data_IF_105302122669
#
_entry.id   IF_105302122669
#
_cell.length_a   1.000
_cell.length_b   1.000
_cell.length_c   1.000
_cell.angle_alpha   90.00
_cell.angle_beta   90.00
_cell.angle_gamma   90.00
#
_symmetry.space_group_name_H-M   'P 1'
#
loop_
_entity.id
_entity.type
_entity.pdbx_description
1 polymer ?
#
# COMPACT_ATOMS: atom_id res chain seq x y z
N UNK A 1 6.22 3.13 -2.86
CA UNK A 1 5.42 2.85 -3.10
C UNK A 1 4.03 3.56 -2.72
N UNK A 2 2.97 3.10 -3.30
CA UNK A 2 1.52 3.98 -2.27
C UNK A 2 1.83 3.97 -1.38
N UNK A 3 0.78 4.98 -0.79
CA UNK A 3 -0.01 5.12 0.37
C UNK A 3 0.46 6.33 0.79
N UNK A 4 -0.42 7.03 0.76
CA UNK A 4 -0.63 9.13 1.26
C UNK A 4 -0.70 9.42 2.70
N UNK A 5 -1.89 8.60 3.19
CA UNK A 5 -2.02 8.96 4.53
C UNK A 5 -1.86 7.71 5.50
N UNK A 6 -1.68 6.46 5.22
CA UNK A 6 -1.45 4.85 5.91
C UNK A 6 -0.47 4.34 5.05
N UNK A 7 0.48 3.35 5.99
CA UNK A 7 1.28 2.96 5.13
C UNK A 7 1.12 1.16 5.15
N UNK A 8 0.03 0.98 5.12
CA UNK A 8 -0.69 -0.34 5.21
C UNK A 8 0.48 -1.00 4.07
N UNK A 9 0.85 -0.28 2.90
CA UNK A 9 1.50 -0.98 1.42
C UNK A 9 2.58 -1.03 1.71
N UNK A 10 3.12 0.20 2.35
CA UNK A 10 4.96 0.01 3.11
C UNK A 10 5.27 -1.36 3.72
N UNK A 11 4.33 -1.42 4.58
CA UNK A 11 4.34 -2.10 5.45
C UNK A 11 3.92 -3.71 5.38
N UNK A 12 3.35 -3.62 4.21
CA UNK A 12 3.02 -5.31 3.58
C UNK A 12 4.87 -5.41 2.79
N UNK A 13 5.30 -4.75 2.40
CA UNK A 13 6.72 -5.04 2.04
C UNK A 13 7.64 -6.14 2.96
N UNK A 14 7.31 -5.73 4.33
CA UNK A 14 8.15 -6.18 5.39
C UNK A 14 7.64 -7.54 5.73
N UNK A 15 6.70 -8.18 5.24
CA UNK A 15 6.09 -9.53 5.30
C UNK A 15 7.62 -10.52 4.39
N UNK A 16 8.41 -9.83 3.28
CA UNK A 16 9.52 -10.47 2.13
C UNK A 16 10.34 -10.76 3.23
N UNK A 17 10.73 -9.96 4.16
CA UNK A 17 11.64 -10.71 5.17
C UNK A 17 11.42 -11.60 6.30
N UNK A 18 11.76 -12.55 6.43
CA UNK A 18 11.88 -13.58 7.26
C UNK A 18 12.98 -13.85 8.27
N UNK A 19 14.01 -13.69 7.96
CA UNK A 19 15.58 -13.88 8.56
C UNK A 19 15.57 -12.59 8.81
N UNK A 20 16.72 -12.50 9.81
CA UNK A 20 17.47 -11.04 10.16
C UNK A 20 18.17 -10.94 8.55
N UNK A 21 18.66 -9.67 8.14
CA UNK A 21 18.97 -9.19 6.45
C UNK A 21 18.56 -9.90 5.50
N UNK A 22 17.30 -10.10 5.59
CA UNK A 22 16.31 -10.01 4.65
C UNK A 22 16.10 -8.76 3.96
N UNK A 23 15.86 -8.52 3.08
CA UNK A 23 15.21 -6.83 2.48
C UNK A 23 13.70 -7.60 2.31
N UNK A 24 13.00 -6.24 3.07
CA UNK A 24 13.84 -4.57 3.24
C UNK A 24 14.01 -4.58 4.51
N UNK A 25 15.17 -3.87 4.63
CA UNK A 25 15.96 -3.32 6.00
C UNK A 25 15.40 -2.26 6.39
N UNK A 26 14.74 -1.33 5.51
CA UNK A 26 14.11 -0.17 5.87
C UNK A 26 13.07 -0.15 5.32
N UNK A 27 11.55 0.50 6.03
CA UNK A 27 10.71 0.86 5.98
C UNK A 27 10.26 2.51 6.14
N UNK A 28 10.02 3.09 5.11
CA UNK A 28 9.78 4.60 5.49
C UNK A 28 8.09 4.23 5.54
N UNK A 29 7.22 4.93 6.78
CA UNK A 29 5.87 5.15 6.90
C UNK A 29 5.05 6.61 6.71
N UNK A 30 4.29 6.78 6.05
CA UNK A 30 3.45 7.91 6.84
C UNK A 30 3.15 8.46 8.53
N UNK A 31 3.09 7.10 8.98
CA UNK A 31 3.09 7.68 10.25
C UNK A 31 3.96 7.77 11.20
N UNK A 32 5.37 7.83 10.73
CA UNK A 32 6.59 8.28 11.38
C UNK A 32 7.34 9.42 10.45
N UNK A 33 7.37 10.48 11.12
CA UNK A 33 7.70 11.33 11.19
C UNK A 33 9.46 11.31 10.89
N UNK A 34 9.76 11.53 9.15
CA UNK A 34 10.91 11.69 8.77
C UNK A 34 12.08 12.13 9.69
N UNK A 35 13.02 11.40 10.04
CA UNK A 35 13.92 11.92 11.10
C UNK A 35 15.70 11.94 9.81
N UNK A 36 16.49 12.34 9.56
CA UNK A 36 16.94 12.81 8.44
C UNK A 36 18.64 11.44 9.38
N UNK A 37 18.82 11.98 10.13
CA UNK A 37 19.75 11.26 10.92
C UNK A 37 19.99 10.52 11.40
N UNK A 38 18.49 9.78 11.73
CA UNK A 38 18.54 8.03 12.49
C UNK A 38 18.59 7.75 11.34
N UNK A 39 17.86 7.81 10.28
CA UNK A 39 17.94 7.13 8.78
C UNK A 39 18.99 7.32 8.28
N UNK A 40 20.12 7.78 8.00
CA UNK A 40 21.12 7.70 7.31
C UNK A 40 21.99 6.82 8.26
N UNK A 41 21.94 6.80 9.95
CA UNK A 41 22.70 6.12 10.44
C UNK A 41 22.18 4.50 10.44
N UNK A 42 20.79 4.82 10.26
CA UNK A 42 20.27 3.30 9.77
C UNK A 42 21.02 2.40 8.55
N UNK A 43 20.79 3.29 7.75
CA UNK A 43 21.62 3.06 6.38
C UNK A 43 22.86 2.62 6.10
N UNK A 44 23.62 2.97 7.11
CA UNK A 44 24.73 2.50 7.20
C UNK A 44 25.49 1.57 8.16
N UNK A 45 24.48 1.88 9.16
CA UNK A 45 24.42 0.14 10.16
C UNK A 45 24.18 -1.02 9.12
N UNK A 46 22.91 -0.89 8.27
CA UNK A 46 23.10 -2.30 7.60
C UNK A 46 24.01 -1.97 6.46
N UNK A 47 24.44 -1.47 5.68
CA UNK A 47 25.12 -1.53 4.53
C UNK A 47 26.66 -1.97 5.63
N UNK A 48 26.67 -1.93 6.50
CA UNK A 48 27.87 -2.07 6.99
C UNK A 48 28.05 -3.93 7.78
N UNK A 49 26.45 -4.02 8.15
CA UNK A 49 26.51 -5.37 8.72
C UNK A 49 25.87 -5.94 7.62
N UNK A 50 25.48 -5.72 6.30
CA UNK A 50 24.56 -7.00 5.16
C UNK A 50 25.14 -6.69 4.36
N UNK A 51 26.18 -5.78 3.91
CA UNK A 51 26.69 -5.27 2.16
C UNK A 51 26.08 -4.77 1.50
N UNK A 52 24.32 -4.16 2.07
CA UNK A 52 23.73 -3.61 0.65
C UNK A 52 22.46 -3.54 1.93
N UNK A 53 21.62 -2.09 1.10
CA UNK A 53 20.28 -1.51 2.02
C UNK A 53 19.71 -1.62 1.29
N UNK A 54 18.06 -2.47 1.46
CA UNK A 54 17.39 -2.15 0.81
C UNK A 54 15.65 -1.24 1.68
N UNK A 55 15.84 -0.74 1.18
CA UNK A 55 14.86 0.48 1.69
C UNK A 55 13.31 0.70 0.83
N UNK A 56 11.76 0.51 1.17
CA UNK A 56 10.52 0.89 1.04
C UNK A 56 10.43 1.82 1.59
N UNK A 57 9.90 2.95 0.91
CA UNK A 57 9.50 4.06 1.27
C UNK A 57 7.69 4.34 0.56
N UNK A 58 6.95 4.75 0.83
CA UNK A 58 5.69 5.33 0.87
C UNK A 58 5.31 6.48 0.26
N UNK A 59 5.20 6.74 -0.53
CA UNK A 59 4.60 8.11 -1.25
C UNK A 59 4.03 9.32 0.34
N UNK A 60 3.75 8.70 1.17
CA UNK A 60 3.15 9.47 2.04
C UNK A 60 4.01 10.10 3.40
N UNK A 61 5.25 9.62 3.12
CA UNK A 61 5.97 10.26 3.87
C UNK A 61 6.21 11.29 4.31
N UNK A 62 6.42 11.57 5.85
CA UNK A 62 6.14 12.89 6.48
C UNK A 62 7.12 14.05 6.75
N UNK A 63 7.78 14.83 6.86
CA UNK A 63 8.30 16.30 7.72
C UNK A 63 7.57 15.89 8.99
N UNK A 64 8.52 16.34 10.21
CA UNK A 64 7.69 16.58 11.36
C UNK A 64 7.04 17.49 11.35
N UNK A 65 7.00 18.58 10.60
CA UNK A 65 5.39 19.47 10.52
C UNK A 65 4.32 19.06 9.73
N UNK A 66 4.44 17.61 9.25
CA UNK A 66 3.65 16.78 8.39
C UNK A 66 3.46 17.10 6.92
N UNK A 67 4.24 18.41 6.85
CA UNK A 67 4.23 18.27 4.96
C UNK A 67 4.82 17.07 4.76
N UNK A 68 4.66 16.56 3.32
CA UNK A 68 5.44 15.69 2.15
C UNK A 68 6.38 15.70 2.07
N UNK A 69 7.40 15.14 2.36
CA UNK A 69 8.78 14.73 2.17
C UNK A 69 9.13 14.96 0.50
N UNK A 70 8.37 14.80 -0.50
CA UNK A 70 8.75 14.90 -1.95
C UNK A 70 8.15 16.52 -2.30
N UNK A 71 7.15 16.88 -1.18
CA UNK A 71 6.92 18.52 -1.92
C UNK A 71 7.74 19.27 -1.00
N UNK A 72 8.63 18.95 -0.26
CA UNK A 72 9.65 19.85 0.26
C UNK A 72 11.05 20.12 -0.53
N UNK A 73 10.97 19.03 -1.55
CA UNK A 73 12.46 19.29 -2.21
C UNK A 73 12.23 20.20 -3.79
N UNK A 74 11.28 21.12 -3.79
CA UNK A 74 11.66 22.71 -4.61
C UNK A 74 11.21 22.09 -5.83
N UNK A 75 11.13 23.12 -6.86
CA UNK A 75 10.82 23.07 -8.45
C UNK A 75 12.01 23.22 -8.93
N UNK A 76 12.07 22.11 -9.74
CA UNK A 76 13.48 22.32 -10.91
C UNK A 76 14.29 23.79 -11.22
N UNK A 77 14.57 24.02 -12.50
CA UNK A 77 15.22 25.05 -12.81
C UNK A 77 14.05 25.86 -13.84
N UNK A 78 13.28 25.08 -13.98
CA UNK A 78 11.95 25.64 -14.44
C UNK A 78 10.48 25.97 -13.79
N UNK A 79 10.98 25.67 -12.59
CA UNK A 79 9.38 25.91 -12.13
C UNK A 79 8.47 24.60 -11.54
N UNK A 80 9.05 23.90 -12.45
CA UNK A 80 8.13 22.49 -12.14
C UNK A 80 8.19 21.61 -10.92
N UNK A 81 7.48 21.23 -9.97
CA UNK A 81 7.39 20.21 -9.24
C UNK A 81 8.47 18.85 -9.80
N UNK A 82 10.03 18.79 -9.40
CA UNK A 82 10.60 17.82 -9.70
C UNK A 82 9.61 16.38 -9.83
N UNK A 83 9.78 15.77 -11.17
CA UNK A 83 9.14 14.68 -11.84
C UNK A 83 9.90 13.52 -11.26
N UNK A 84 9.46 12.69 -9.96
CA UNK A 84 9.50 11.43 -9.85
C UNK A 84 9.72 10.90 -8.43
N UNK A 85 9.10 11.71 -7.47
CA UNK A 85 8.34 11.66 -6.05
C UNK A 85 9.49 10.85 -5.21
N UNK A 86 9.15 10.20 -3.92
CA UNK A 86 10.23 10.19 -2.64
C UNK A 86 11.45 9.63 -2.90
N UNK A 87 10.82 8.41 -4.06
CA UNK A 87 12.02 7.49 -3.92
C UNK A 87 13.81 8.46 -4.18
N UNK A 88 13.87 8.91 -5.61
CA UNK A 88 14.75 9.86 -6.10
C UNK A 88 15.32 10.87 -4.95
N UNK A 89 14.37 11.20 -4.19
CA UNK A 89 14.77 12.67 -3.64
C UNK A 89 15.75 11.55 -1.94
N UNK A 90 15.28 10.11 -1.85
CA UNK A 90 15.83 9.32 -0.86
C UNK A 90 17.03 8.89 -1.21
N UNK A 91 17.22 8.20 -2.51
CA UNK A 91 18.24 7.54 -3.01
C UNK A 91 19.25 8.46 -3.11
N UNK A 92 19.19 10.21 -4.13
CA UNK A 92 19.82 11.40 -3.83
C UNK A 92 21.01 12.06 -2.79
N UNK A 93 19.82 11.56 -1.22
CA UNK A 93 20.20 12.09 -0.13
C UNK A 93 20.98 10.43 0.57
N UNK A 94 21.16 9.58 0.02
CA UNK A 94 21.66 8.55 0.53
C UNK A 94 23.09 8.69 -0.09
N UNK A 95 23.36 9.37 -0.99
CA UNK A 95 24.48 9.11 -2.38
C UNK A 95 25.08 10.53 -1.48
N UNK A 96 24.67 11.67 -1.62
CA UNK A 96 25.41 12.77 -0.94
C UNK A 96 25.86 12.71 0.25
N UNK A 97 25.18 12.01 1.04
CA UNK A 97 25.54 12.11 2.53
C UNK A 97 26.81 10.67 3.01
N UNK A 98 26.65 9.36 2.32
CA UNK A 98 26.98 8.07 2.37
C UNK A 98 27.97 7.97 1.42
N UNK A 99 28.09 8.35 0.51
CA UNK A 99 28.77 8.30 -0.71
C UNK A 99 28.43 6.64 -2.00
N UNK A 100 27.39 5.96 -0.83
CA UNK A 100 26.69 4.65 -1.26
C UNK A 100 26.52 4.91 -3.15
N UNK A 101 26.54 3.37 -4.01
CA UNK A 101 25.81 3.72 -5.13
C UNK A 101 24.47 3.24 -4.99
N UNK A 102 23.52 3.51 -5.69
CA UNK A 102 22.18 3.32 -5.51
C UNK A 102 21.85 2.64 -6.58
N UNK A 103 20.62 1.91 -6.62
CA UNK A 103 19.34 2.00 -8.01
C UNK A 103 17.76 2.33 -7.25
N UNK A 104 16.87 2.56 -7.61
CA UNK A 104 15.80 2.81 -7.36
C UNK A 104 14.56 2.80 -8.12
N UNK A 105 13.35 1.95 -8.29
CA UNK A 105 12.13 1.76 -8.93
C UNK A 105 11.12 2.55 -7.94
N UNK A 106 9.79 2.92 -9.07
CA UNK A 106 8.57 2.82 -8.35
C UNK A 106 7.86 2.64 -9.32
N UNK A 107 7.00 1.72 -8.22
CA UNK A 107 6.06 0.28 -8.71
C UNK A 107 4.81 1.26 -9.45
N UNK A 108 4.44 2.11 -9.17
CA UNK A 108 3.14 3.10 -9.74
C UNK A 108 2.18 2.08 -9.73
N UNK A 109 1.63 2.30 -11.15
CA UNK A 109 0.24 1.24 -11.51
C UNK A 109 0.98 -0.02 -11.51
N UNK A 110 1.66 -1.07 -11.49
CA UNK A 110 2.28 -2.07 -11.27
C UNK A 110 1.24 -2.81 -9.93
N UNK A 111 1.79 -2.28 -9.10
CA UNK A 111 1.16 -2.54 -7.39
C UNK A 111 -0.23 -2.87 -7.61
N UNK A 112 -1.10 -1.78 -8.11
CA UNK A 112 -3.01 -1.86 -8.14
C UNK A 112 -3.29 -2.66 -9.77
N UNK A 113 -2.22 -2.97 -10.19
CA UNK A 113 -2.69 -3.53 -11.57
C UNK A 113 -2.12 -4.91 -11.75
N UNK A 114 -1.46 -5.76 -10.53
CA UNK A 114 -0.87 -6.92 -10.70
C UNK A 114 -2.10 -8.48 -10.15
N UNK A 115 -2.88 -8.35 -10.95
CA UNK A 115 -4.10 -9.74 -11.26
C UNK A 115 -3.13 -10.53 -11.35
N UNK A 116 -2.03 -10.84 -12.41
CA UNK A 116 -1.16 -12.08 -12.81
C UNK A 116 -0.21 -12.49 -11.26
N UNK A 117 -0.42 -11.91 -10.20
CA UNK A 117 -0.01 -12.87 -8.78
C UNK A 117 -0.74 -11.99 -7.90
N UNK A 118 -2.02 -11.97 -7.83
CA UNK A 118 -2.93 -11.70 -6.59
C UNK A 118 -2.98 -12.48 -5.45
N UNK A 119 -3.25 -11.91 -4.24
CA UNK A 119 -3.96 -12.36 -3.43
C UNK A 119 -5.23 -13.49 -3.57
N UNK A 120 -5.16 -14.34 -3.53
CA UNK A 120 -6.48 -15.59 -3.70
C UNK A 120 -7.52 -15.08 -2.47
N UNK A 121 -7.30 -14.63 -1.38
CA UNK A 121 -7.75 -14.13 -0.25
C UNK A 121 -8.58 -13.46 -0.38
N UNK A 122 -7.72 -12.13 -1.11
CA UNK A 122 -8.11 -10.85 -1.71
C UNK A 122 -9.22 -10.71 -2.73
N UNK A 123 -9.25 -11.54 -3.40
CA UNK A 123 -9.84 -12.36 -4.95
C UNK A 123 -11.33 -12.62 -3.94
N UNK A 124 -11.20 -13.92 -2.70
CA UNK A 124 -12.77 -13.93 -2.55
C UNK A 124 -13.34 -13.43 -1.71
N UNK A 125 -12.42 -12.37 -0.62
CA UNK A 125 -13.41 -11.44 -0.41
C UNK A 125 -13.77 -10.30 -0.81
N UNK A 126 -12.82 -9.74 -1.92
CA UNK A 126 -13.83 -8.97 -2.86
C UNK A 126 -14.67 -9.52 -3.76
N UNK A 127 -14.89 -10.91 -4.29
CA UNK A 127 -16.18 -11.42 -4.77
C UNK A 127 -17.23 -11.23 -4.01
N UNK A 128 -16.99 -11.74 -2.39
CA UNK A 128 -18.11 -12.10 -1.52
C UNK A 128 -18.55 -10.20 -0.99
N UNK A 129 -17.96 -9.47 -0.91
CA UNK A 129 -18.61 -8.15 -0.75
C UNK A 129 -19.54 -7.47 -2.04
N UNK A 130 -18.91 -8.03 -3.04
CA UNK A 130 -20.16 -7.94 -4.26
C UNK A 130 -21.23 -8.29 -4.08
N UNK A 131 -20.85 -9.61 -3.71
CA UNK A 131 -22.45 -10.38 -3.57
C UNK A 131 -22.90 -9.76 -2.43
N UNK A 132 -22.55 -9.50 -1.37
CA UNK A 132 -23.69 -9.52 -0.09
C UNK A 132 -24.01 -7.74 -0.58
N UNK A 133 -23.61 -7.31 -1.32
CA UNK A 133 -23.99 -5.52 -1.56
C UNK A 133 -25.29 -5.87 -2.46
N UNK A 134 -25.40 -6.98 -3.12
CA UNK A 134 -26.44 -6.96 -4.01
C UNK A 134 -27.60 -7.86 -3.35
N UNK A 135 -27.14 -9.08 -1.98
CA UNK A 135 -27.86 -9.29 -1.10
C UNK A 135 -28.77 -8.12 0.11
N UNK A 136 -28.05 -7.29 0.42
CA UNK A 136 -28.81 -5.92 0.89
C UNK A 136 -29.42 -5.10 0.89
N UNK A 137 -29.06 -4.94 -0.92
CA UNK A 137 -29.92 -4.29 -1.01
C UNK A 137 -31.53 -4.50 -1.57
N UNK A 138 -31.35 -5.92 -2.26
CA UNK A 138 -32.72 -7.47 -2.26
C UNK A 138 -33.22 -7.55 -0.92
N UNK A 139 -32.71 -7.17 -0.10
CA UNK A 139 -33.50 -7.00 1.17
C UNK A 139 -33.77 -5.53 1.88
N UNK A 140 -33.57 -5.08 0.78
CA UNK A 140 -33.99 -3.36 1.08
C UNK A 140 -33.35 -2.74 2.30
N UNK A 141 -31.77 -3.02 2.58
CA UNK A 141 -31.05 -2.30 2.92
C UNK A 141 -30.57 -0.88 2.39
N UNK A 142 -30.48 0.20 3.14
CA UNK A 142 -30.07 1.05 2.79
C UNK A 142 -28.80 1.66 3.36
N UNK A 143 -28.03 2.65 2.52
CA UNK A 143 -26.83 3.21 3.64
C UNK A 143 -26.19 2.44 4.26
N UNK A 144 -25.98 1.53 4.00
CA UNK A 144 -25.09 0.38 4.35
C UNK A 144 -23.92 0.05 3.69
N UNK A 145 -22.57 -0.49 4.02
CA UNK A 145 -21.34 -1.18 3.35
C UNK A 145 -21.25 -2.70 4.01
N UNK A 146 -20.93 -3.45 2.97
CA UNK A 146 -20.72 -4.97 3.53
C UNK A 146 -18.92 -4.54 3.74
N UNK A 147 -18.92 -5.45 5.36
CA UNK A 147 -18.11 -5.26 5.63
C UNK A 147 -16.88 -6.96 5.84
N UNK A 148 -15.79 -6.90 5.82
CA UNK A 148 -15.26 -7.76 6.12
C UNK A 148 -14.74 -7.75 7.77
N UNK A 149 -15.20 -8.94 8.19
CA UNK A 149 -15.34 -9.28 9.61
C UNK A 149 -14.13 -10.27 9.76
N UNK A 150 -13.13 -10.00 10.58
CA UNK A 150 -11.85 -10.74 11.02
C UNK A 150 -12.44 -11.59 12.28
N UNK A 151 -12.10 -13.04 11.58
CA UNK A 151 -13.04 -14.03 13.34
C UNK A 151 -11.83 -13.61 14.23
N UNK A 152 -12.24 -14.14 15.83
CA UNK A 152 -11.74 -13.83 16.90
C UNK A 152 -10.26 -15.72 16.92
N UNK A 153 -10.55 -16.68 16.26
CA UNK A 153 -9.91 -17.58 16.22
C UNK A 153 -8.22 -17.44 15.86
N UNK A 154 -7.48 -18.51 16.56
CA UNK A 154 -6.33 -18.58 15.89
C UNK A 154 -5.96 -19.10 14.17
N UNK A 155 -6.72 -19.74 13.83
CA UNK A 155 -6.38 -19.59 12.17
C UNK A 155 -7.30 -18.37 11.34
N UNK A 156 -6.77 -18.08 10.59
CA UNK A 156 -7.66 -17.10 10.05
C UNK A 156 -8.68 -17.25 9.42
N UNK A 157 -9.94 -16.56 9.14
CA UNK A 157 -11.14 -16.58 9.43
C UNK A 157 -11.55 -15.26 8.69
N UNK A 158 -13.07 -15.05 7.66
CA UNK A 158 -13.70 -13.81 7.85
C UNK A 158 -14.78 -14.19 7.47
N UNK A 159 -16.02 -12.95 7.78
CA UNK A 159 -17.27 -12.56 7.07
C UNK A 159 -17.48 -11.69 6.79
N UNK A 160 -18.87 -11.84 6.11
CA UNK A 160 -18.94 -10.56 5.96
C UNK A 160 -19.96 -10.11 6.67
N UNK A 161 -20.04 -8.70 7.07
CA UNK A 161 -20.65 -8.15 8.08
C UNK A 161 -21.34 -7.08 7.02
N UNK A 162 -22.15 -6.25 8.45
CA UNK A 162 -22.45 -4.78 7.52
C UNK A 162 -22.49 -3.68 9.00
N UNK A 163 -22.59 -2.44 8.22
CA UNK A 163 -21.45 -1.25 8.51
C UNK A 163 -22.36 -0.21 8.23
N UNK A 164 -22.87 1.29 8.60
CA UNK A 164 -23.58 1.59 8.38
C UNK A 164 -22.90 2.74 7.59
N UNK A 165 -23.08 3.48 6.67
CA UNK A 165 -22.38 4.50 6.27
C UNK A 165 -21.58 5.83 7.08
N UNK A 166 -22.90 6.11 7.42
CA UNK A 166 -22.12 7.26 8.80
C UNK A 166 -21.47 7.11 9.52
N UNK A 167 -21.04 5.60 9.78
CA UNK A 167 -20.02 5.19 11.02
C UNK A 167 -18.67 5.14 10.47
N UNK A 168 -18.17 5.24 8.70
CA UNK A 168 -17.23 4.94 7.94
C UNK A 168 -16.75 6.35 7.34
N UNK A 169 -17.78 7.04 6.49
CA UNK A 169 -17.27 8.59 5.63
C UNK A 169 -16.38 9.14 6.78
N UNK A 170 -15.59 9.71 6.08
CA UNK A 170 -14.59 10.77 6.43
C UNK A 170 -13.69 9.58 7.79
N UNK A 171 -13.65 8.52 7.75
CA UNK A 171 -12.67 7.84 8.92
C UNK A 171 -11.40 7.03 8.21
N UNK A 172 -10.32 7.63 8.25
CA UNK A 172 -9.53 6.75 7.91
C UNK A 172 -9.12 5.46 9.26
N UNK A 173 -8.47 4.12 8.18
CA UNK A 173 -7.97 3.34 9.17
C UNK A 173 -6.30 3.20 9.44
N UNK A 174 -5.90 4.29 10.12
CA UNK A 174 -4.54 4.18 10.54
C UNK A 174 -3.33 2.58 10.47
N UNK A 175 -2.51 2.95 10.13
CA UNK A 175 -1.69 1.40 10.67
C UNK A 175 -1.30 1.96 12.05
N UNK A 176 -1.64 1.06 13.41
CA UNK A 176 -1.62 0.83 14.69
C UNK A 176 -0.27 1.23 14.71
N UNK A 177 0.36 1.86 15.66
CA UNK A 177 1.74 2.12 16.09
C UNK A 177 2.38 0.91 16.61
N UNK A 178 2.06 0.10 17.22
CA UNK A 178 2.50 -1.53 17.52
C UNK A 178 2.87 -2.12 16.26
N UNK A 179 2.11 -1.69 14.96
CA UNK A 179 2.42 -2.64 13.66
C UNK A 179 3.92 -2.04 13.50
N UNK A 180 4.60 -1.09 14.28
CA UNK A 180 5.62 -0.93 13.72
C UNK A 180 6.66 -0.64 14.56
N UNK A 181 7.74 -0.74 14.21
CA UNK A 181 9.46 -1.36 15.20
C UNK A 181 9.51 0.07 16.08
N UNK A 182 10.13 -0.26 17.17
CA UNK A 182 10.65 0.64 17.84
C UNK A 182 11.15 1.67 16.94
N UNK A 183 12.23 1.44 17.07
CA UNK A 183 13.18 2.51 15.41
C UNK A 183 12.50 3.32 14.55
N UNK A 184 11.14 2.88 14.58
CA UNK A 184 9.96 3.37 13.58
C UNK A 184 10.57 2.90 11.74
N UNK A 185 11.56 1.55 11.58
CA UNK A 185 12.07 1.11 10.62
C UNK A 185 11.57 -0.16 9.79
N UNK A 186 10.87 -0.76 11.03
CA UNK A 186 10.30 -2.29 10.05
C UNK A 186 8.83 -2.54 11.09
N UNK A 187 8.01 -3.37 10.76
CA UNK A 187 7.10 -3.78 11.10
C UNK A 187 7.61 -5.06 12.16
N UNK A 188 6.49 -4.94 13.04
CA UNK A 188 6.38 -5.48 15.14
C UNK A 188 5.90 -7.35 14.03
N UNK A 189 5.79 -8.28 14.54
CA UNK A 189 5.29 -9.51 14.42
C UNK A 189 3.40 -9.07 14.66
N UNK A 190 3.09 -8.48 15.17
CA UNK A 190 1.23 -8.02 15.67
C UNK A 190 1.25 -7.19 13.82
N UNK A 191 1.71 -7.04 13.38
CA UNK A 191 1.84 -6.60 11.97
C UNK A 191 1.89 -7.53 10.81
N UNK A 192 2.39 -8.67 11.41
CA UNK A 192 2.73 -9.64 10.25
C UNK A 192 1.15 -10.66 10.41
N UNK A 193 1.13 -11.11 11.80
CA UNK A 193 -0.38 -11.73 12.18
C UNK A 193 -0.96 -10.98 11.39
N UNK A 194 -1.48 -9.85 11.12
CA UNK A 194 -2.22 -8.97 10.80
C UNK A 194 -2.26 -9.07 9.35
N UNK A 195 -1.02 -8.38 8.47
CA UNK A 195 -0.65 -8.88 6.80
C UNK A 195 -0.64 -10.14 6.32
N UNK A 196 0.01 -10.92 7.15
CA UNK A 196 0.43 -12.39 6.16
C UNK A 196 -1.08 -12.57 6.10
N UNK A 197 -2.12 -13.33 6.44
CA UNK A 197 -3.06 -13.68 6.37
C UNK A 197 -4.09 -13.19 5.19
N UNK A 198 -3.81 -11.65 4.44
CA UNK A 198 -4.51 -11.11 3.75
C UNK A 198 -4.01 -11.31 2.34
N UNK A 199 -2.27 -12.00 2.63
CA UNK A 199 -1.83 -12.05 1.35
C UNK A 199 -1.63 -13.84 0.42
N UNK A 200 -2.18 -14.47 1.90
CA UNK A 200 -2.40 -15.72 1.31
C UNK A 200 -3.30 -16.23 0.27
N UNK A 201 -2.15 -17.43 -0.62
CA UNK A 201 -2.90 -18.46 -1.45
C UNK A 201 -3.03 -17.37 -3.13
N UNK A 202 -2.61 -17.62 -4.00
CA UNK A 202 -2.50 -17.21 -5.69
C UNK A 202 -3.78 -18.05 -6.07
N UNK A 203 -3.78 -16.84 -6.70
CA UNK A 203 -5.61 -16.80 -7.92
C UNK A 203 -4.59 -16.32 -9.16
N UNK A 204 -4.13 -17.37 -9.84
CA UNK A 204 -3.53 -17.24 -11.20
C UNK A 204 -4.65 -16.71 -12.68
N UNK A 205 -4.43 -16.00 -13.44
CA UNK A 205 -5.73 -15.61 -14.38
C UNK A 205 -5.61 -17.06 -15.61
N UNK A 206 -6.08 -17.28 -16.07
CA UNK A 206 -5.90 -18.01 -17.25
C UNK A 206 -4.62 -17.07 -18.24
N UNK A 207 -4.15 -18.35 -19.17
CA UNK A 207 -2.97 -17.67 -19.85
C UNK A 207 -3.09 -18.27 -21.22
N UNK A 208 -3.06 -17.34 -22.14
CA UNK A 208 -2.92 -17.38 -23.28
C UNK A 208 -1.95 -16.63 -24.18
N UNK A 209 -0.93 -17.76 -25.25
CA UNK A 209 0.42 -17.18 -25.75
C UNK A 209 1.55 -16.71 -24.79
N UNK A 210 1.38 -17.24 -23.62
CA UNK A 210 2.68 -16.43 -22.69
C UNK A 210 1.96 -15.53 -21.67
N UNK A 211 0.84 -14.64 -21.75
CA UNK A 211 0.05 -13.12 -21.13
C UNK A 211 -1.07 -13.98 -20.86
N UNK A 212 -1.43 -13.15 -19.51
CA UNK A 212 -2.84 -13.13 -19.09
C UNK A 212 -3.89 -12.73 -19.91
N UNK A 213 -4.92 -13.97 -19.61
CA UNK A 213 -6.21 -13.30 -21.17
C UNK A 213 -7.47 -12.62 -19.88
N UNK A 214 -7.00 -11.42 -20.29
CA UNK A 214 -8.41 -10.40 -19.58
C UNK A 214 -9.43 -10.11 -20.24
N UNK A 215 -10.67 -10.38 -19.16
CA UNK A 215 -11.82 -10.16 -20.16
C UNK A 215 -11.82 -8.37 -20.74
N UNK A 216 -12.69 -8.51 -21.93
CA UNK A 216 -13.37 -7.59 -22.31
C UNK A 216 -14.62 -6.88 -22.34
N UNK A 217 -15.06 -6.29 -21.96
CA UNK A 217 -16.26 -5.95 -21.85
C UNK A 217 -16.44 -5.74 -23.15
N UNK A 218 -17.88 -5.43 -23.68
CA UNK A 218 -18.52 -5.06 -25.06
C UNK A 218 -18.69 -3.51 -25.09
N UNK A 219 -19.00 -2.88 -23.63
CA UNK A 219 -18.91 -1.40 -22.67
C UNK A 219 -20.59 -0.88 -24.07
N UNK A 220 -21.41 -1.53 -24.18
CA UNK A 220 -22.55 -1.46 -24.82
C UNK A 220 -23.43 -0.18 -23.88
N UNK A 221 -23.46 1.10 -24.47
CA UNK A 221 -24.17 2.03 -23.83
C UNK A 221 -26.10 2.03 -23.98
N UNK A 222 -26.68 2.69 -23.06
CA UNK A 222 -27.75 2.31 -23.27
C UNK A 222 -28.32 4.12 -23.61
N UNK A 223 -29.57 4.02 -24.30
CA UNK A 223 -30.22 5.29 -25.01
C UNK A 223 -30.31 6.18 -23.97
N UNK A 224 -30.31 7.69 -23.99
CA UNK A 224 -29.94 8.82 -22.94
C UNK A 224 -31.68 8.98 -23.29
N UNK A 225 -32.47 9.50 -21.83
CA UNK A 225 -33.46 9.72 -21.44
C UNK A 225 -33.37 11.12 -21.15
N UNK A 226 -32.81 12.15 -20.50
CA UNK A 226 -32.08 13.10 -20.47
C UNK A 226 -31.63 13.74 -21.43
N UNK A 227 -31.42 15.16 -20.91
CA UNK A 227 -31.24 16.32 -21.69
C UNK A 227 -29.68 16.35 -21.75
N UNK A 228 -28.67 16.35 -22.51
CA UNK A 228 -27.05 16.98 -21.61
C UNK A 228 -27.15 17.92 -20.22
N UNK A 229 -26.58 17.36 -19.65
CA UNK A 229 -26.30 17.81 -18.29
C UNK A 229 -25.57 19.53 -18.16
N UNK A 230 -25.96 20.45 -17.63
CA UNK A 230 -24.85 21.59 -17.93
C UNK A 230 -24.81 22.48 -16.45
N UNK A 231 -23.88 22.29 -16.12
CA UNK A 231 -23.82 22.68 -14.78
C UNK A 231 -23.45 24.31 -14.43
#
# INVERSE_FOLDING_TARGET
>A
VMGRHAGWIAGAAGLAAEQEGDAPHIILFPEIAFNREKFLKKVKSCVKKFGYCAVVVSEGVQNADGSFLAEAGGKDAFGHAQLGGVAPFIADMIKAELGYKYHWAVADYLQRSARHIASATDVEQAYAVGAAAVEFALAGKTAVMPAIVRGKGKKYSWSIGEAKLSDIANVEKMMPRNYISRDGFHITDAARDYLAPLIQGEDYPEYKNGLPQYARLKKVLEKKKLKTWRS
#
